data_IF_191551395983
#
_entry.id   IF_191551395983
#
_cell.length_a   1.000
_cell.length_b   1.000
_cell.length_c   1.000
_cell.angle_alpha   90.00
_cell.angle_beta   90.00
_cell.angle_gamma   90.00
#
_symmetry.space_group_name_H-M   'P 1'
#
loop_
_entity.id
_entity.type
_entity.pdbx_description
1 polymer ?
#
# COMPACT_ATOMS: atom_id res chain seq x y z
N UNK A 1 -10.08 8.49 1.47
CA UNK A 1 -10.71 7.28 1.02
C UNK A 1 -9.50 6.14 1.61
N UNK A 2 -9.85 5.46 2.34
CA UNK A 2 -9.25 4.20 2.81
C UNK A 2 -8.58 4.40 4.06
N UNK A 3 -8.46 5.13 4.71
CA UNK A 3 -8.09 5.69 6.02
C UNK A 3 -9.38 5.06 7.06
N UNK A 4 -9.03 3.69 7.51
CA UNK A 4 -10.27 3.13 8.39
C UNK A 4 -9.16 2.01 9.19
N UNK A 5 -10.03 2.45 10.74
CA UNK A 5 -9.54 1.41 11.90
C UNK A 5 -10.48 0.40 11.58
N UNK A 6 -9.61 -0.68 10.52
CA UNK A 6 -10.47 -2.00 10.97
C UNK A 6 -10.42 -2.86 12.14
N UNK A 7 -11.80 -2.80 12.90
CA UNK A 7 -11.70 -4.01 13.60
C UNK A 7 -11.79 -5.22 13.10
N UNK A 8 -10.45 -5.78 13.66
CA UNK A 8 -10.53 -7.30 13.52
C UNK A 8 -10.40 -8.32 14.65
N UNK A 9 -11.55 -8.11 15.60
CA UNK A 9 -11.51 -9.29 16.52
C UNK A 9 -12.45 -9.88 16.57
N UNK A 10 -13.43 -9.60 15.81
CA UNK A 10 -14.15 -11.29 15.73
C UNK A 10 -13.71 -12.07 14.64
N UNK A 11 -12.40 -11.42 13.51
CA UNK A 11 -12.11 -12.51 12.75
C UNK A 11 -10.90 -12.99 13.64
N UNK A 12 -10.24 -12.79 14.76
CA UNK A 12 -9.40 -13.20 15.57
C UNK A 12 -10.17 -14.14 16.48
N UNK A 13 -11.68 -13.86 17.38
CA UNK A 13 -11.96 -14.81 17.72
C UNK A 13 -12.94 -15.58 17.29
N UNK A 14 -13.09 -15.75 15.68
CA UNK A 14 -13.83 -16.82 14.94
C UNK A 14 -12.65 -17.76 14.46
N UNK A 15 -11.49 -17.57 15.04
CA UNK A 15 -10.11 -18.44 15.07
C UNK A 15 -9.87 -18.85 13.49
N UNK A 16 -9.97 -20.53 13.17
CA UNK A 16 -9.35 -20.82 12.05
C UNK A 16 -10.80 -21.56 11.11
N UNK A 17 -11.79 -20.93 11.65
CA UNK A 17 -13.17 -21.27 10.69
C UNK A 17 -13.55 -19.77 9.66
N UNK A 18 -14.14 -20.37 8.75
CA UNK A 18 -14.77 -19.33 7.15
C UNK A 18 -13.91 -19.29 5.88
N UNK A 19 -13.58 -18.43 5.48
CA UNK A 19 -13.11 -18.21 3.84
C UNK A 19 -11.98 -17.62 4.33
N UNK A 20 -11.55 -16.75 5.27
CA UNK A 20 -10.22 -16.49 5.85
C UNK A 20 -9.13 -17.61 6.10
N UNK A 21 -9.79 -18.71 6.93
CA UNK A 21 -9.21 -19.51 7.21
C UNK A 21 -8.65 -20.62 6.03
N UNK A 22 -9.62 -20.63 5.39
CA UNK A 22 -9.58 -22.02 4.22
C UNK A 22 -8.28 -21.16 3.34
N UNK A 23 -8.41 -19.65 3.49
CA UNK A 23 -6.80 -19.17 2.88
C UNK A 23 -5.83 -19.04 3.49
N UNK A 24 -5.72 -18.87 4.78
CA UNK A 24 -4.66 -19.20 5.35
C UNK A 24 -3.74 -20.66 5.45
N UNK A 25 -4.92 -21.67 5.39
CA UNK A 25 -4.29 -22.92 5.54
C UNK A 25 -3.66 -23.02 3.75
N UNK A 26 -4.13 -22.32 2.78
CA UNK A 26 -3.84 -22.54 1.22
C UNK A 26 -2.24 -22.14 1.15
N UNK A 27 -2.04 -21.15 2.17
CA UNK A 27 -0.38 -20.77 2.73
C UNK A 27 0.15 -21.30 3.85
N UNK A 28 -0.06 -22.10 4.38
CA UNK A 28 0.30 -22.66 5.26
C UNK A 28 0.73 -22.15 6.56
N UNK A 29 -0.42 -21.28 6.79
CA UNK A 29 -0.68 -20.26 8.22
C UNK A 29 -2.04 -20.13 8.82
N UNK A 30 -1.87 -19.66 10.32
CA UNK A 30 -3.44 -19.18 11.13
C UNK A 30 -3.69 -17.82 10.23
N UNK A 31 -5.46 -18.36 10.87
CA UNK A 31 -6.42 -17.09 10.66
C UNK A 31 -6.03 -15.21 11.12
N UNK A 32 -4.96 -15.47 12.55
CA UNK A 32 -4.38 -14.47 12.93
C UNK A 32 -2.89 -13.98 11.99
N UNK A 33 -2.12 -14.40 11.84
CA UNK A 33 -1.17 -14.33 10.95
C UNK A 33 -1.50 -13.89 9.54
N UNK A 34 -2.46 -14.84 9.11
CA UNK A 34 -2.82 -14.22 8.05
C UNK A 34 -3.41 -12.59 7.42
N UNK A 35 -3.87 -12.69 8.52
CA UNK A 35 -4.81 -11.18 8.85
C UNK A 35 -3.69 -9.82 9.09
N UNK A 36 -2.76 -10.61 10.12
CA UNK A 36 -1.56 -9.73 10.38
C UNK A 36 -0.70 -9.17 9.03
N UNK A 37 -0.80 -9.87 8.19
CA UNK A 37 -0.06 -9.29 6.72
C UNK A 37 -0.80 -9.24 5.36
N UNK A 38 -2.28 -8.85 5.97
CA UNK A 38 -3.21 -7.86 5.02
C UNK A 38 -2.38 -6.72 3.96
N UNK A 39 -2.72 -6.78 2.88
CA UNK A 39 -2.39 -5.71 2.04
C UNK A 39 -2.88 -4.35 2.72
N UNK A 40 -1.63 -3.43 2.46
CA UNK A 40 -2.01 -1.96 3.12
C UNK A 40 -0.86 -1.45 2.28
N UNK A 41 -0.98 0.38 1.98
CA UNK A 41 -0.52 0.65 1.88
C UNK A 41 -0.25 2.76 2.54
N UNK A 42 0.90 3.04 2.69
CA UNK A 42 0.76 4.63 3.52
C UNK A 42 1.50 5.09 2.87
N UNK A 43 1.36 6.84 2.76
CA UNK A 43 2.16 7.35 2.92
C UNK A 43 2.60 8.16 3.94
N UNK A 44 3.68 8.63 3.67
CA UNK A 44 3.83 9.93 5.46
C UNK A 44 5.25 11.22 4.80
N UNK A 45 5.07 12.19 5.22
CA UNK A 45 5.39 13.08 4.95
C UNK A 45 6.15 13.94 6.07
N UNK A 46 7.27 13.97 6.17
CA UNK A 46 8.24 14.66 7.61
C UNK A 46 8.09 16.33 7.01
N UNK A 47 7.91 16.79 7.56
CA UNK A 47 7.49 18.84 8.07
C UNK A 47 7.70 19.36 9.21
N UNK A 48 8.57 20.10 9.83
CA UNK A 48 9.04 20.33 10.91
C UNK A 48 9.26 19.61 11.85
N UNK A 49 9.97 18.42 11.68
CA UNK A 49 9.69 17.37 12.67
C UNK A 49 8.66 16.56 13.37
N UNK A 50 7.42 16.75 12.41
CA UNK A 50 6.46 16.40 12.54
C UNK A 50 5.93 15.23 11.18
N UNK A 51 5.90 13.89 11.63
CA UNK A 51 5.23 12.91 11.07
C UNK A 51 3.60 12.90 10.76
N UNK A 52 3.95 13.33 9.22
CA UNK A 52 1.79 13.58 8.69
C UNK A 52 1.85 12.03 8.21
N UNK A 53 0.67 11.03 8.17
CA UNK A 53 0.19 10.10 7.35
C UNK A 53 -0.84 10.86 6.72
N UNK A 54 0.09 10.80 5.04
CA UNK A 54 -0.75 11.85 4.55
C UNK A 54 -1.68 10.64 3.31
N UNK A 55 -1.38 9.66 2.97
CA UNK A 55 -2.62 8.76 2.67
C UNK A 55 -2.49 7.43 3.17
N UNK A 56 -3.46 6.64 3.11
CA UNK A 56 -3.46 5.29 3.52
C UNK A 56 -4.31 4.39 2.16
N UNK A 57 -4.06 3.23 1.68
CA UNK A 57 -4.88 2.17 1.55
C UNK A 57 -4.88 0.93 2.02
N UNK A 58 -5.93 -0.17 1.42
CA UNK A 58 -5.84 -1.08 1.96
C UNK A 58 -6.71 -2.31 0.84
N UNK A 59 -6.43 -3.66 1.39
CA UNK A 59 -7.66 -4.46 0.07
C UNK A 59 -7.08 -3.92 -1.16
N UNK A 60 -8.59 -3.75 -1.74
CA UNK A 60 -8.98 -3.25 -3.37
C UNK A 60 -8.15 -2.16 -3.48
N UNK A 61 -8.08 -1.25 -2.99
CA UNK A 61 -7.26 0.03 -2.94
C UNK A 61 -5.80 -0.26 -3.94
N UNK A 62 -5.16 -1.59 -3.40
CA UNK A 62 -4.02 -1.65 -4.42
C UNK A 62 -4.08 -1.93 -5.49
N UNK A 63 -5.38 -2.21 -6.12
CA UNK A 63 -5.31 -2.89 -7.54
C UNK A 63 -5.21 -2.38 -8.90
N UNK A 64 -5.05 -0.84 -8.07
CA UNK A 64 -4.51 0.35 -9.11
C UNK A 64 -3.27 0.68 -8.42
N UNK A 65 -1.93 -0.37 -8.12
CA UNK A 65 -0.79 0.36 -7.81
C UNK A 65 0.05 -1.06 -8.93
N UNK A 66 -0.22 -0.80 -9.97
CA UNK A 66 0.76 -1.82 -10.86
C UNK A 66 1.75 -0.88 -11.59
N UNK A 67 1.60 0.00 -12.23
CA UNK A 67 2.73 1.42 -12.64
C UNK A 67 3.52 2.36 -11.20
N UNK A 68 4.46 2.59 -11.79
CA UNK A 68 5.08 3.81 -11.02
C UNK A 68 4.34 4.90 -10.62
N UNK A 69 3.77 5.26 -11.93
CA UNK A 69 3.05 6.86 -11.90
C UNK A 69 2.13 6.81 -10.69
N UNK A 70 1.15 5.47 -10.35
CA UNK A 70 0.20 5.48 -9.26
C UNK A 70 0.69 5.62 -8.23
N UNK A 71 2.02 4.85 -8.02
CA UNK A 71 2.53 5.07 -6.53
C UNK A 71 2.71 6.60 -6.36
N UNK A 72 3.44 6.94 -7.19
CA UNK A 72 4.04 8.57 -7.08
C UNK A 72 3.14 9.54 -7.06
N UNK A 73 1.66 9.51 -7.68
CA UNK A 73 0.56 10.17 -7.37
C UNK A 73 0.03 10.02 -5.24
N UNK A 74 0.23 8.80 -5.32
CA UNK A 74 0.16 8.93 -3.64
C UNK A 74 1.13 9.12 -2.55
N UNK A 75 2.37 9.52 -3.12
CA UNK A 75 3.55 9.99 -2.00
C UNK A 75 3.35 11.25 -1.46
N UNK A 76 3.57 12.09 -0.60
CA UNK A 76 3.52 13.36 -0.10
C UNK A 76 3.68 14.45 -1.23
N UNK A 77 4.79 14.42 -2.39
CA UNK A 77 4.91 15.52 -3.06
C UNK A 77 4.22 15.11 -4.47
N UNK A 78 3.40 14.30 -4.60
CA UNK A 78 3.07 13.28 -5.55
C UNK A 78 4.17 13.02 -6.29
N UNK A 79 4.18 13.40 -7.92
CA UNK A 79 5.04 12.71 -9.12
C UNK A 79 6.65 14.20 -8.83
N UNK A 80 6.19 15.19 -8.18
CA UNK A 80 7.54 16.30 -7.92
C UNK A 80 8.28 16.40 -8.94
N UNK A 81 7.31 16.24 -10.15
CA UNK A 81 7.74 16.76 -11.21
C UNK A 81 7.94 18.31 -12.27
N UNK A 82 8.61 18.97 -12.41
CA UNK A 82 9.10 19.97 -12.57
C UNK A 82 8.55 20.79 -14.27
N UNK A 83 8.50 19.32 -15.12
CA UNK A 83 8.54 19.21 -16.46
C UNK A 83 8.99 17.82 -17.51
N UNK A 84 8.96 18.05 -18.86
CA UNK A 84 8.82 17.07 -19.20
C UNK A 84 10.74 16.66 -18.79
N UNK A 85 11.02 15.71 -18.52
CA UNK A 85 12.37 14.68 -18.02
C UNK A 85 12.61 13.74 -18.64
N UNK A 86 11.77 13.23 -19.21
CA UNK A 86 12.12 12.06 -20.02
C UNK A 86 12.54 12.20 -21.55
N UNK A 87 13.86 11.77 -21.95
CA UNK A 87 14.37 11.80 -22.81
C UNK A 87 13.89 10.66 -23.79
N UNK A 88 14.27 10.55 -25.44
CA UNK A 88 15.00 9.60 -26.33
C UNK A 88 15.88 8.75 -25.37
N UNK A 89 15.77 7.36 -26.05
CA UNK A 89 16.58 6.73 -25.43
C UNK A 89 18.06 6.72 -25.47
N UNK A 90 18.43 7.38 -27.28
CA UNK A 90 19.95 7.82 -27.36
C UNK A 90 20.33 9.37 -27.17
N UNK A 91 19.39 10.10 -26.38
CA UNK A 91 20.01 11.56 -25.82
C UNK A 91 20.39 10.64 -23.96
N UNK A 92 20.60 9.78 -23.53
CA UNK A 92 20.88 9.31 -22.28
C UNK A 92 22.26 9.43 -22.72
N UNK A 93 23.13 9.87 -21.44
CA UNK A 93 24.77 10.00 -21.77
C UNK A 93 25.16 10.53 -22.45
N UNK A 94 25.27 11.47 -22.72
CA UNK A 94 25.90 12.35 -23.84
C UNK A 94 26.23 13.83 -23.28
N UNK A 95 26.10 13.63 -21.78
CA UNK A 95 26.51 14.63 -20.50
C UNK A 95 27.56 14.10 -19.68
#
# INVERSE_FOLDING_TARGET
>A
YNFASRDVRAILEAGDEGPLAEFAASVGTDTAAFTRQAPGMSAFALEDGVVYHTYSAYARGLDALWGMYQWLDRAPKGRNEAGVWWRRHDEYGKG
#
